data_IF_324640679468
#
_entry.id   IF_324640679468
#
_cell.length_a   1.000
_cell.length_b   1.000
_cell.length_c   1.000
_cell.angle_alpha   90.00
_cell.angle_beta   90.00
_cell.angle_gamma   90.00
#
_symmetry.space_group_name_H-M   'P 1'
#
loop_
_entity.id
_entity.type
_entity.pdbx_description
1 polymer ?
#
# COMPACT_ATOMS: atom_id res chain seq x y z
N UNK A 1 -18.58 0.90 -5.86
CA UNK A 1 -17.33 0.21 -6.24
C UNK A 1 -16.69 0.23 -4.22
N UNK A 2 -15.67 -0.88 -4.49
CA UNK A 2 -15.62 -0.95 -3.11
C UNK A 2 -13.71 -0.32 -3.32
N UNK A 3 -13.86 0.62 -2.45
CA UNK A 3 -12.36 1.72 -3.08
C UNK A 3 -11.31 0.68 -2.34
N UNK A 4 -10.07 0.91 -2.89
CA UNK A 4 -9.26 0.24 -2.56
C UNK A 4 -8.55 0.69 -1.06
N UNK A 5 -8.40 0.13 0.04
CA UNK A 5 -8.03 0.46 1.39
C UNK A 5 -6.95 0.84 1.77
N UNK A 6 -6.83 2.12 2.08
CA UNK A 6 -5.29 2.82 2.32
C UNK A 6 -4.63 3.64 0.62
N UNK A 7 -5.77 3.68 -0.49
CA UNK A 7 -5.61 4.08 -1.76
C UNK A 7 -5.86 5.66 -1.27
N UNK A 8 -5.04 6.73 -1.83
CA UNK A 8 -5.47 7.94 -1.39
C UNK A 8 -5.06 8.85 -2.54
N UNK A 9 -5.23 9.94 -3.09
CA UNK A 9 -4.29 11.05 -4.02
C UNK A 9 -3.82 12.13 -3.27
N UNK A 10 -2.83 12.34 -3.22
CA UNK A 10 -1.93 13.68 -2.85
C UNK A 10 -1.01 14.09 -3.99
N UNK A 11 -1.36 15.58 -3.98
CA UNK A 11 -0.74 16.17 -5.14
C UNK A 11 -0.83 16.10 -6.57
N UNK A 12 -1.92 15.44 -7.32
CA UNK A 12 -2.66 14.97 -8.11
C UNK A 12 -1.37 13.00 -9.06
N UNK A 13 -1.18 12.91 -7.50
CA UNK A 13 -0.50 11.14 -7.57
C UNK A 13 -1.59 10.63 -6.27
N UNK A 14 -1.48 8.92 -6.98
CA UNK A 14 -1.83 8.26 -6.09
C UNK A 14 -1.06 7.82 -5.35
N UNK A 15 -1.44 7.72 -3.57
CA UNK A 15 -0.50 7.08 -2.53
C UNK A 15 -1.32 6.10 -2.51
N UNK A 16 -0.43 4.71 -2.42
CA UNK A 16 -0.91 3.11 -1.42
C UNK A 16 -0.59 3.15 0.00
N UNK A 17 -0.96 3.66 0.97
CA UNK A 17 -0.56 3.16 2.71
C UNK A 17 -1.65 1.59 2.91
N UNK A 18 -0.48 0.72 3.39
CA UNK A 18 -0.50 -0.49 3.92
C UNK A 18 -0.19 -0.66 5.27
N UNK A 19 -0.75 -0.97 6.11
CA UNK A 19 -0.64 -1.39 8.05
C UNK A 19 0.64 -2.21 7.81
N UNK A 20 1.30 -2.20 8.84
CA UNK A 20 2.50 -3.18 9.06
C UNK A 20 2.21 -3.77 9.89
N UNK A 21 2.00 -4.70 10.15
CA UNK A 21 1.41 -5.78 11.01
C UNK A 21 2.29 -5.53 12.56
N UNK A 22 2.00 -5.76 13.83
CA UNK A 22 2.50 -5.59 15.13
C UNK A 22 3.68 -5.74 15.12
N UNK A 23 3.74 -7.25 14.93
CA UNK A 23 4.91 -8.01 15.13
C UNK A 23 5.83 -8.03 14.40
N UNK A 24 5.71 -7.19 12.93
CA UNK A 24 6.99 -6.89 12.01
C UNK A 24 7.29 -5.31 12.54
N UNK A 25 6.78 -4.40 12.98
CA UNK A 25 6.48 -3.42 13.35
C UNK A 25 8.15 -2.97 13.70
N UNK A 26 8.47 -3.60 14.83
CA UNK A 26 10.57 -3.80 14.76
C UNK A 26 11.22 -4.03 14.15
N UNK A 27 10.88 -4.37 13.29
CA UNK A 27 11.67 -5.67 11.76
C UNK A 27 11.72 -4.04 10.61
N UNK A 28 10.57 -3.66 10.15
CA UNK A 28 10.62 -2.47 9.85
C UNK A 28 10.62 -0.89 10.09
N UNK A 29 10.47 -0.60 11.28
CA UNK A 29 10.89 0.37 12.29
C UNK A 29 10.04 1.45 12.05
N UNK A 30 8.66 1.18 11.29
CA UNK A 30 7.62 1.71 11.10
C UNK A 30 6.37 1.21 11.00
N UNK A 31 5.03 1.88 11.62
CA UNK A 31 3.37 1.54 11.73
C UNK A 31 2.88 1.62 10.29
N UNK A 32 3.32 2.06 9.20
CA UNK A 32 2.99 1.92 8.07
C UNK A 32 4.04 2.03 7.00
N UNK A 33 3.38 1.64 5.68
CA UNK A 33 4.45 1.93 4.34
C UNK A 33 3.54 2.80 3.65
N UNK A 34 4.24 3.66 3.12
CA UNK A 34 3.56 4.51 2.22
C UNK A 34 4.07 4.57 1.04
N UNK A 35 3.42 4.15 -0.71
CA UNK A 35 4.05 3.87 -1.84
C UNK A 35 3.24 4.87 -2.41
N UNK A 36 4.25 5.53 -3.87
CA UNK A 36 3.61 6.25 -4.36
C UNK A 36 3.09 5.33 -5.55
N UNK A 37 2.01 5.19 -6.54
CA UNK A 37 1.80 4.74 -7.84
C UNK A 37 2.19 5.26 -8.81
N UNK A 38 3.02 6.68 -8.91
CA UNK A 38 3.25 7.95 -9.68
C UNK A 38 2.05 8.01 -11.14
N UNK A 39 0.75 7.33 -10.62
CA UNK A 39 -0.17 8.20 -11.30
C UNK A 39 -1.55 8.84 -10.98
N UNK A 40 -2.18 9.88 -11.47
CA UNK A 40 -3.63 10.55 -11.59
C UNK A 40 -4.32 9.71 -11.80
N UNK A 41 -4.22 8.47 -12.54
CA UNK A 41 -5.70 8.01 -13.00
C UNK A 41 -5.99 7.10 -11.56
N UNK A 42 -7.13 7.03 -11.31
CA UNK A 42 -8.18 6.50 -10.68
C UNK A 42 -8.15 4.89 -10.91
N UNK A 43 -8.22 4.52 -12.15
CA UNK A 43 -8.35 3.15 -12.39
C UNK A 43 -7.08 2.52 -12.71
N UNK A 44 -5.78 3.01 -12.86
CA UNK A 44 -4.86 3.03 -12.71
C UNK A 44 -4.33 2.37 -11.24
N UNK A 45 -4.67 3.71 -10.55
CA UNK A 45 -4.01 3.39 -9.24
C UNK A 45 -4.88 2.09 -8.58
N UNK A 46 -6.18 2.35 -8.92
CA UNK A 46 -7.03 0.89 -7.98
C UNK A 46 -6.36 -0.31 -8.57
N UNK A 47 -5.83 -0.13 -10.05
CA UNK A 47 -4.77 -1.77 -10.28
C UNK A 47 -3.24 -1.84 -10.07
N UNK A 48 -2.88 -1.30 -10.03
CA UNK A 48 -1.35 -0.75 -9.35
C UNK A 48 -1.25 -0.88 -7.88
N UNK A 49 -2.07 -0.47 -7.22
CA UNK A 49 -2.21 -0.55 -5.92
C UNK A 49 -2.51 -1.87 -5.04
N UNK A 50 -4.12 -2.93 -6.23
CA UNK A 50 -4.01 -3.74 -6.02
C UNK A 50 -3.00 -4.81 -6.05
N UNK A 51 -1.83 -4.73 -6.73
CA UNK A 51 -0.97 -5.30 -7.21
C UNK A 51 0.24 -5.23 -6.49
N UNK A 52 0.18 -4.03 -5.56
CA UNK A 52 1.46 -3.75 -4.55
C UNK A 52 0.63 -4.12 -3.48
N UNK A 53 0.27 -4.22 -3.00
CA UNK A 53 -0.68 -4.20 -1.80
C UNK A 53 -0.63 -5.92 -1.64
N UNK A 54 -0.93 -6.77 -2.57
CA UNK A 54 -0.62 -7.96 -2.63
C UNK A 54 1.00 -8.77 -2.11
N UNK A 55 1.60 -7.77 -2.94
CA UNK A 55 3.21 -8.25 -2.94
C UNK A 55 3.74 -7.90 -1.74
N UNK A 56 3.04 -6.99 -0.93
CA UNK A 56 3.18 -6.27 0.55
C UNK A 56 2.88 -7.17 1.95
N UNK A 57 1.97 -7.63 1.48
CA UNK A 57 0.87 -8.70 2.08
C UNK A 57 1.63 -10.47 2.59
N UNK A 58 1.89 -10.57 1.02
CA UNK A 58 3.23 -11.74 0.96
C UNK A 58 4.19 -11.79 1.40
N UNK A 59 5.07 -10.39 1.13
CA UNK A 59 6.53 -10.05 2.38
C UNK A 59 6.44 -9.94 3.64
N UNK A 60 4.74 -10.29 4.21
CA UNK A 60 4.95 -9.81 5.62
C UNK A 60 4.63 -11.34 5.96
N UNK A 61 4.47 -11.95 5.27
CA UNK A 61 3.72 -13.29 5.40
C UNK A 61 5.10 -14.30 5.42
N UNK A 62 5.63 -13.86 4.35
CA UNK A 62 7.27 -14.61 4.35
C UNK A 62 8.59 -13.67 5.70
N UNK A 63 7.79 -12.89 6.59
CA UNK A 63 8.70 -12.47 7.39
C UNK A 63 7.96 -12.94 8.69
N UNK A 64 6.74 -13.42 9.06
CA UNK A 64 6.48 -14.22 10.06
C UNK A 64 7.29 -15.23 10.45
#
# INVERSE_FOLDING_TARGET
>A
MAKLPGLHLRAGVYQLRVMVPSDLQKHYGKKKLTKSLGTGSAREAALAGARERALLLEQFDHKR
#
